data_IF_525757956427
#
_entry.id   IF_525757956427
#
_cell.length_a   1.000
_cell.length_b   1.000
_cell.length_c   1.000
_cell.angle_alpha   90.00
_cell.angle_beta   90.00
_cell.angle_gamma   90.00
#
_symmetry.space_group_name_H-M   'P 1'
#
loop_
_entity.id
_entity.type
_entity.pdbx_description
1 polymer ?
#
# COMPACT_ATOMS: atom_id res chain seq x y z
N UNK A 1 2.29 -24.38 14.27
CA UNK A 1 3.50 -23.47 14.91
C UNK A 1 4.27 -23.11 13.46
N UNK A 2 4.00 -21.94 13.10
CA UNK A 2 4.93 -21.59 11.33
C UNK A 2 5.13 -20.01 11.99
N UNK A 3 6.21 -19.94 11.97
CA UNK A 3 6.75 -18.39 12.45
C UNK A 3 6.14 -17.30 11.22
N UNK A 4 5.09 -17.27 11.25
CA UNK A 4 3.85 -15.51 10.60
C UNK A 4 4.71 -14.95 10.58
N UNK A 5 5.55 -15.17 9.88
CA UNK A 5 6.60 -13.78 9.85
C UNK A 5 6.00 -13.33 8.32
N UNK A 6 5.75 -12.00 8.27
CA UNK A 6 5.12 -11.24 7.40
C UNK A 6 5.83 -10.85 6.20
N UNK A 7 5.54 -11.49 5.00
CA UNK A 7 6.29 -11.46 3.62
C UNK A 7 7.06 -10.14 3.46
N UNK A 8 7.95 -9.87 3.04
CA UNK A 8 8.84 -8.77 2.94
C UNK A 8 9.44 -8.54 1.23
N UNK A 9 9.18 -7.54 0.81
CA UNK A 9 9.29 -7.36 -0.57
C UNK A 9 10.49 -6.29 -0.90
N UNK A 10 11.04 -6.26 -1.71
CA UNK A 10 12.35 -5.14 -2.08
C UNK A 10 11.76 -4.66 -3.22
N UNK A 11 12.45 -3.59 -3.99
CA UNK A 11 12.29 -2.92 -5.35
C UNK A 11 13.48 -2.24 -5.49
N UNK A 12 14.72 -3.16 -5.63
CA UNK A 12 15.72 -3.03 -5.90
C UNK A 12 16.27 -2.77 -7.44
N UNK A 13 15.33 -3.48 -8.08
CA UNK A 13 15.49 -3.17 -9.87
C UNK A 13 14.51 -1.82 -9.99
N UNK A 14 14.34 -1.03 -9.23
CA UNK A 14 14.07 0.12 -9.32
C UNK A 14 12.50 0.09 -10.26
N UNK A 15 11.36 -0.42 -10.08
CA UNK A 15 10.29 -0.91 -11.23
C UNK A 15 8.86 0.00 -10.06
N UNK A 16 8.29 0.36 -11.46
CA UNK A 16 6.91 1.44 -11.18
C UNK A 16 5.95 0.52 -10.45
N UNK A 17 6.08 -0.66 -11.00
CA UNK A 17 5.18 -1.92 -10.11
C UNK A 17 5.22 -3.62 -10.15
N UNK A 18 4.67 -3.39 -9.21
CA UNK A 18 5.29 -4.75 -8.68
C UNK A 18 3.83 -5.65 -8.39
N UNK A 19 3.70 -7.18 -8.67
CA UNK A 19 2.53 -7.82 -8.50
C UNK A 19 3.03 -8.91 -7.44
N UNK A 20 1.63 -8.89 -6.05
CA UNK A 20 2.08 -9.64 -4.94
C UNK A 20 0.83 -10.34 -4.68
N UNK A 21 1.05 -11.47 -3.80
CA UNK A 21 -0.36 -12.46 -4.02
C UNK A 21 -1.00 -12.02 -2.52
N UNK A 22 -0.41 -10.99 -1.55
CA UNK A 22 -0.81 -10.33 -0.84
C UNK A 22 -1.19 -9.41 -0.18
N UNK A 23 -2.02 -9.40 0.49
CA UNK A 23 -2.74 -7.54 0.60
C UNK A 23 -2.12 -6.80 1.84
N UNK A 24 -1.52 -7.23 2.98
CA UNK A 24 -0.55 -6.89 3.88
C UNK A 24 0.96 -7.17 3.48
N UNK A 25 1.93 -6.62 3.68
CA UNK A 25 3.35 -7.17 3.78
C UNK A 25 4.00 -5.66 4.47
N UNK A 26 5.86 -6.38 3.92
CA UNK A 26 6.76 -5.04 4.67
C UNK A 26 7.40 -5.31 3.46
N UNK A 27 7.40 -3.73 3.12
CA UNK A 27 8.40 -2.94 1.66
C UNK A 27 9.47 -2.71 2.73
N UNK A 28 10.66 -3.59 2.12
CA UNK A 28 12.37 -3.35 2.43
C UNK A 28 13.08 -1.88 1.87
N UNK A 29 12.38 -1.58 0.47
CA UNK A 29 12.61 -0.37 0.08
C UNK A 29 13.84 -0.68 -1.24
N UNK A 30 15.18 -1.52 -0.65
CA UNK A 30 16.11 -2.09 -0.80
C UNK A 30 16.61 -2.91 -0.12
N UNK A 31 18.12 -3.45 -1.09
CA UNK A 31 18.70 -4.67 -0.53
C UNK A 31 19.77 -4.21 0.67
N UNK A 32 19.85 -4.75 1.44
CA UNK A 32 21.49 -4.56 2.67
C UNK A 32 22.15 -4.50 1.62
N UNK A 33 23.51 -3.25 1.62
CA UNK A 33 23.65 -2.48 3.34
C UNK A 33 22.39 -1.24 3.07
N UNK A 34 22.02 -0.74 2.26
CA UNK A 34 21.13 0.37 2.08
C UNK A 34 19.42 0.12 2.23
N UNK A 35 19.64 -0.84 3.08
CA UNK A 35 18.04 -1.17 3.66
C UNK A 35 17.44 0.16 4.37
N UNK A 36 16.42 0.07 4.61
CA UNK A 36 16.10 1.91 4.92
C UNK A 36 14.54 1.68 5.47
N UNK A 37 13.93 2.65 6.25
CA UNK A 37 13.11 1.86 7.43
C UNK A 37 11.51 1.27 6.24
N UNK A 38 11.83 -0.11 7.37
CA UNK A 38 10.41 -1.10 6.38
C UNK A 38 9.57 -0.22 6.68
N UNK A 39 8.55 -0.13 5.70
CA UNK A 39 7.11 0.19 6.00
C UNK A 39 6.28 -0.76 5.95
N UNK A 40 5.48 -1.05 6.30
CA UNK A 40 4.20 -1.83 6.37
C UNK A 40 3.16 -1.22 5.46
N UNK A 41 2.69 -2.55 4.58
CA UNK A 41 1.48 -1.56 3.51
C UNK A 41 0.18 -2.78 3.75
N UNK A 42 -0.72 -2.17 3.65
CA UNK A 42 -2.23 -2.65 3.79
C UNK A 42 -2.37 -2.07 2.71
N UNK A 43 -3.01 -3.24 1.88
CA UNK A 43 -3.99 -2.60 0.64
C UNK A 43 -5.41 -2.53 1.14
N UNK A 44 -5.66 -3.25 2.68
CA UNK A 44 -7.23 -2.67 2.89
C UNK A 44 -8.08 -3.80 1.62
N UNK A 45 -9.44 -2.90 1.39
CA UNK A 45 -10.22 -3.46 0.20
C UNK A 45 -9.67 -3.11 -0.91
N UNK A 46 -8.52 -2.30 -1.26
CA UNK A 46 -7.96 -2.05 -2.34
C UNK A 46 -7.54 -3.20 -3.09
N UNK A 47 -7.17 -2.76 -4.59
CA UNK A 47 -6.16 -4.02 -4.66
C UNK A 47 -4.99 -3.85 -5.41
N UNK A 48 -4.34 -2.65 -5.16
CA UNK A 48 -3.45 -1.84 -5.34
C UNK A 48 -3.31 -0.40 -4.34
N UNK A 49 -1.53 -0.74 -3.38
CA UNK A 49 -1.23 0.52 -2.83
C UNK A 49 -0.22 0.86 -2.85
N UNK A 50 0.49 2.36 -2.91
CA UNK A 50 1.46 2.65 -3.54
C UNK A 50 2.53 2.62 -2.21
N UNK A 51 4.06 2.59 -2.07
CA UNK A 51 4.87 2.44 -1.11
C UNK A 51 5.14 4.19 -1.35
N UNK A 52 5.35 5.02 -0.16
CA UNK A 52 5.87 6.53 0.07
C UNK A 52 7.03 6.41 -0.18
N UNK A 53 7.98 5.17 0.11
CA UNK A 53 9.07 5.67 0.17
C UNK A 53 9.76 5.38 -1.46
N UNK A 54 9.51 3.55 -2.03
CA UNK A 54 10.18 3.30 -3.09
C UNK A 54 9.13 4.03 -4.35
N UNK A 55 8.00 4.61 -4.16
CA UNK A 55 7.25 5.07 -5.29
C UNK A 55 7.12 3.97 -6.25
N UNK A 56 7.06 2.99 -5.79
CA UNK A 56 6.10 1.74 -6.76
C UNK A 56 4.78 1.25 -5.92
N UNK A 57 3.89 0.94 -7.19
CA UNK A 57 2.48 0.34 -7.09
C UNK A 57 2.66 -1.12 -6.70
N UNK A 58 2.34 -1.50 -5.32
CA UNK A 58 1.76 -3.07 -5.32
C UNK A 58 0.62 -3.19 -5.94
N UNK A 59 0.36 -4.31 -6.72
CA UNK A 59 -0.79 -4.64 -7.35
C UNK A 59 -0.76 -6.11 -6.84
N UNK A 60 -1.75 -6.30 -5.90
CA UNK A 60 -2.17 -7.68 -5.67
C UNK A 60 -3.06 -8.71 -6.82
N UNK A 61 -2.61 -9.55 -6.93
CA UNK A 61 -3.10 -10.58 -7.75
C UNK A 61 -3.57 -12.11 -7.48
N UNK A 62 -4.17 -12.10 -7.37
CA UNK A 62 -5.36 -13.61 -6.63
C UNK A 62 -4.80 -14.87 -7.50
N UNK A 63 -4.41 -14.57 -8.90
CA UNK A 63 -3.98 -15.54 -9.88
C UNK A 63 -2.32 -16.08 -9.53
N UNK A 64 -2.00 -14.96 -8.92
CA UNK A 64 -0.30 -15.57 -8.49
C UNK A 64 0.09 -16.03 -8.25
N UNK A 65 0.70 -17.41 -8.74
CA UNK A 65 1.36 -18.56 -7.62
C UNK A 65 2.17 -18.31 -6.99
N UNK A 66 3.06 -17.54 -7.33
CA UNK A 66 4.60 -16.41 -6.85
C UNK A 66 3.92 -15.79 -5.31
N UNK A 67 4.83 -15.62 -4.55
CA UNK A 67 4.63 -14.20 -3.82
C UNK A 67 4.64 -12.94 -4.36
N UNK A 68 5.24 -12.67 -5.26
CA UNK A 68 5.49 -11.52 -6.58
C UNK A 68 5.79 -11.91 -7.68
N UNK A 69 5.87 -10.81 -8.54
CA UNK A 69 6.07 -10.84 -10.09
C UNK A 69 6.92 -9.31 -10.40
N UNK A 70 7.66 -9.09 -10.75
CA UNK A 70 9.07 -10.82 -11.08
C UNK A 70 9.35 -10.76 -9.28
N UNK A 71 9.83 -12.55 -9.36
CA UNK A 71 9.91 -12.95 -8.40
C UNK A 71 11.94 -12.66 -8.04
N UNK A 72 12.21 -11.72 -8.44
CA UNK A 72 13.60 -11.49 -7.84
C UNK A 72 13.43 -9.66 -6.45
N UNK A 73 11.70 -9.39 -6.54
CA UNK A 73 11.16 -8.76 -5.67
C UNK A 73 11.21 -9.34 -4.10
N UNK A 74 11.12 -10.83 -3.77
CA UNK A 74 10.99 -11.17 -2.97
C UNK A 74 12.33 -11.24 -1.85
N UNK A 75 11.55 -10.60 -0.96
CA UNK A 75 13.16 -10.49 0.18
C UNK A 75 12.81 -11.91 0.89
N UNK A 76 13.79 -12.56 0.77
CA UNK A 76 13.73 -13.39 2.30
C UNK A 76 14.87 -13.42 3.13
N UNK A 77 14.05 -13.26 4.26
CA UNK A 77 14.72 -12.84 5.46
C UNK A 77 15.36 -14.33 6.11
N UNK A 78 16.64 -14.42 5.52
CA UNK A 78 17.38 -15.85 6.70
C UNK A 78 17.41 -15.11 8.07
N UNK A 79 16.50 -15.93 8.75
CA UNK A 79 16.37 -15.37 10.22
C UNK A 79 17.54 -15.06 10.62
N UNK A 80 17.25 -14.01 11.46
CA UNK A 80 18.58 -13.07 12.05
C UNK A 80 18.62 -13.83 13.48
N UNK A 81 19.81 -14.77 13.48
CA UNK A 81 20.38 -16.16 14.66
C UNK A 81 21.21 -14.79 15.37
N UNK A 82 21.13 -13.60 15.16
CA UNK A 82 22.89 -12.59 15.87
C UNK A 82 21.97 -11.55 16.65
N UNK A 83 20.74 -11.87 17.57
CA UNK A 83 20.69 -10.98 18.46
C UNK A 83 19.70 -11.49 19.21
N UNK A 84 20.61 -11.90 21.09
CA UNK A 84 19.87 -12.46 22.10
C UNK A 84 18.60 -11.44 22.57
N UNK A 85 17.86 -10.86 22.22
CA UNK A 85 16.61 -10.46 22.64
C UNK A 85 15.03 -10.95 22.32
N UNK A 86 14.48 -11.23 23.29
CA UNK A 86 13.37 -11.78 23.06
C UNK A 86 12.47 -10.16 22.02
N UNK A 87 11.79 -11.26 20.73
CA UNK A 87 10.74 -10.57 20.18
C UNK A 87 10.16 -10.00 20.49
N UNK A 88 9.44 -8.42 19.74
CA UNK A 88 9.05 -7.79 20.94
C UNK A 88 7.07 -8.39 20.69
N UNK A 89 6.45 -8.78 21.55
CA UNK A 89 5.59 -8.96 21.47
C UNK A 89 4.40 -8.30 21.05
N UNK A 90 5.08 -7.61 19.56
CA UNK A 90 3.84 -7.55 18.69
C UNK A 90 2.28 -8.31 18.63
N UNK A 91 1.72 -7.91 19.28
CA UNK A 91 0.23 -9.00 19.26
C UNK A 91 -0.13 -8.89 17.79
N UNK A 92 -0.43 -9.54 16.75
CA UNK A 92 -0.48 -9.67 15.83
C UNK A 92 -2.12 -10.21 15.80
N UNK A 93 -2.78 -8.79 15.60
CA UNK A 93 -4.34 -9.12 15.01
C UNK A 93 -4.06 -9.51 13.38
N UNK A 94 -4.94 -10.41 13.13
CA UNK A 94 -5.70 -10.94 12.16
C UNK A 94 -4.57 -11.10 10.62
N UNK A 95 -4.12 -12.22 10.71
CA UNK A 95 -4.32 -12.86 9.00
C UNK A 95 -3.70 -12.05 7.78
N UNK A 96 -2.39 -12.46 7.57
CA UNK A 96 -2.10 -12.29 6.38
C UNK A 96 -3.12 -12.79 5.63
N UNK A 97 -4.11 -12.26 4.57
CA UNK A 97 -5.38 -12.90 3.84
C UNK A 97 -4.46 -12.93 2.48
N UNK A 98 -4.55 -14.30 1.83
CA UNK A 98 -4.43 -14.27 0.55
C UNK A 98 -5.10 -13.10 -0.27
N UNK A 99 -5.07 -12.46 -0.78
CA UNK A 99 -5.36 -11.94 -2.48
C UNK A 99 -6.55 -13.17 -2.90
N UNK A 100 -8.22 -12.42 -2.52
CA UNK A 100 -9.39 -13.13 -2.73
C UNK A 100 -9.36 -13.53 -4.55
N UNK A 101 -8.78 -14.67 -5.35
CA UNK A 101 -9.01 -15.10 -6.49
C UNK A 101 -10.31 -14.73 -7.53
N UNK A 102 -10.14 -13.93 -8.09
CA UNK A 102 -11.16 -12.87 -8.39
C UNK A 102 -11.85 -11.99 -7.90
N UNK A 103 -11.06 -11.53 -7.28
CA UNK A 103 -11.31 -9.64 -6.60
C UNK A 103 -11.66 -8.92 -8.03
N UNK A 104 -13.09 -8.15 -7.79
CA UNK A 104 -13.49 -6.77 -8.37
C UNK A 104 -12.30 -5.88 -8.77
N UNK A 105 -11.87 -5.70 -9.93
CA UNK A 105 -11.40 -4.44 -10.33
C UNK A 105 -12.30 -3.15 -9.89
N UNK A 106 -11.68 -2.54 -8.72
CA UNK A 106 -12.76 -1.58 -7.92
C UNK A 106 -13.10 -0.55 -8.94
N UNK A 107 -14.14 -0.13 -8.97
CA UNK A 107 -15.07 0.88 -9.98
C UNK A 107 -14.48 1.97 -9.10
N UNK A 108 -14.08 2.50 -7.94
CA UNK A 108 -14.01 3.94 -7.88
C UNK A 108 -13.21 4.60 -8.27
N UNK A 109 -13.38 5.14 -9.01
CA UNK A 109 -12.90 5.96 -10.20
C UNK A 109 -14.18 7.38 -10.27
N UNK A 110 -14.86 7.28 -8.47
CA UNK A 110 -15.95 7.80 -8.81
C UNK A 110 -16.12 9.29 -7.31
N UNK A 111 -15.52 9.38 -6.67
CA UNK A 111 -15.64 10.60 -5.92
C UNK A 111 -14.07 11.99 -5.77
N UNK A 112 -14.13 12.75 -6.36
CA UNK A 112 -13.40 13.77 -6.14
C UNK A 112 -13.85 14.93 -6.80
N UNK A 113 -15.17 15.31 -7.40
CA UNK A 113 -16.02 16.60 -7.38
C UNK A 113 -15.79 17.59 -6.48
N UNK A 114 -14.74 18.20 -6.01
CA UNK A 114 -14.85 19.08 -4.69
C UNK A 114 -15.61 19.95 -5.68
N UNK A 115 -17.12 20.17 -5.47
CA UNK A 115 -17.84 21.19 -5.63
C UNK A 115 -17.70 22.27 -4.75
N UNK A 116 -16.70 23.31 -4.43
CA UNK A 116 -16.47 24.62 -3.99
C UNK A 116 -17.82 25.59 -3.79
N UNK A 117 -18.64 24.83 -2.82
CA UNK A 117 -19.55 25.78 -2.81
C UNK A 117 -18.92 27.12 -1.91
N UNK A 118 -18.67 28.37 -2.76
CA UNK A 118 -18.71 29.76 -2.84
C UNK A 118 -20.04 30.36 -2.37
N UNK A 119 -20.32 30.54 -1.05
CA UNK A 119 -21.58 31.64 -1.01
C UNK A 119 -21.20 32.43 -1.79
N UNK A 120 -22.41 32.63 -2.46
CA UNK A 120 -22.35 34.19 -3.00
C UNK A 120 -22.81 34.96 -2.17
N UNK A 121 -22.29 36.02 -2.36
CA UNK A 121 -22.55 36.90 -1.73
C UNK A 121 -23.76 37.88 -2.09
N UNK A 122 -24.30 38.33 -1.09
CA UNK A 122 -25.90 38.77 -1.13
C UNK A 122 -25.34 40.27 -1.59
N UNK A 123 -25.24 40.50 -2.66
CA UNK A 123 -25.18 41.83 -3.47
C UNK A 123 -26.59 42.89 -3.13
N UNK A 124 -26.52 43.84 -1.74
CA UNK A 124 -27.39 44.77 -2.03
C UNK A 124 -27.61 45.32 -3.40
N UNK A 125 -29.00 45.71 -3.43
CA UNK A 125 -30.07 46.60 -4.50
C UNK A 125 -29.87 47.75 -4.83
N UNK A 126 -28.78 48.27 -5.65
CA UNK A 126 -28.88 49.69 -5.96
C UNK A 126 -30.00 50.39 -6.18
N UNK A 127 -30.37 51.57 -5.22
CA UNK A 127 -31.64 52.07 -5.76
C UNK A 127 -31.61 52.74 -6.99
N UNK A 128 -32.76 52.52 -7.57
CA UNK A 128 -32.92 53.68 -8.89
C UNK A 128 -32.93 54.96 -8.78
N UNK A 129 -32.45 55.78 -9.43
CA UNK A 129 -31.91 56.83 -9.22
C UNK A 129 -33.63 57.34 -10.63
N UNK A 130 -34.84 57.48 -10.50
CA UNK A 130 -35.53 58.34 -11.22
C UNK A 130 -35.31 59.34 -11.79
N UNK A 131 -35.41 59.86 -12.42
CA UNK A 131 -35.23 61.13 -13.32
C UNK A 131 -35.52 62.32 -12.88
#
# INVERSE_FOLDING_TARGET
MEPRAKPHFHNTPGLRRIKVGVKKFMCVVDLPPFDHPHIFVDMGTEDESVCPYCSTVFACDGALSAPCDPPECEYKLEPETDFSGPAPDVEIGEGYLPCPPGAPRSPDAAMQTHASRTPRLESRPAGKRAV
#
